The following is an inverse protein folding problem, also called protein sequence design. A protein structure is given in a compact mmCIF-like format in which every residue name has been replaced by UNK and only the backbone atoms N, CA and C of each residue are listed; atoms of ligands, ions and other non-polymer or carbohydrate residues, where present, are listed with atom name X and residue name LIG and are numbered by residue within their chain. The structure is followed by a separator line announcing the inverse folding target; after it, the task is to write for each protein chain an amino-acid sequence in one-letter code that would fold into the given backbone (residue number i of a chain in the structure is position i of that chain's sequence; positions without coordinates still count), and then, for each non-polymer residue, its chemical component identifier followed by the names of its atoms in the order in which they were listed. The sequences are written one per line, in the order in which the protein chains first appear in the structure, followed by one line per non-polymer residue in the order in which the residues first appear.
data_IF_075895221129
#
_entry.id   IF_075895221129
#
_cell.length_a   1.000
_cell.length_b   1.000
_cell.length_c   1.000
_cell.angle_alpha   90.00
_cell.angle_beta   90.00
_cell.angle_gamma   90.00
#
_symmetry.space_group_name_H-M   'P 1'
#
loop_
_entity.id
_entity.type
_entity.pdbx_description
1 polymer ?
#
# COMPACT_ATOMS: atom_id res chain seq x y z
N UNK A 1 2.62 -15.46 -21.04
CA UNK A 1 2.27 -14.60 -21.72
C UNK A 1 1.83 -13.06 -21.07
N UNK A 2 2.82 -12.50 -22.02
CA UNK A 2 2.30 -11.03 -21.88
C UNK A 2 1.62 -9.92 -22.03
N UNK A 3 0.22 -10.87 -22.15
CA UNK A 3 -0.75 -9.86 -22.77
C UNK A 3 -2.50 -10.56 -21.92
N UNK A 4 -3.36 -9.99 -21.50
CA UNK A 4 -4.61 -10.32 -20.88
C UNK A 4 -6.00 -9.82 -21.55
N UNK A 5 -6.95 -10.24 -22.05
CA UNK A 5 -7.91 -9.87 -22.28
C UNK A 5 -8.89 -9.07 -21.41
N UNK A 6 -8.97 -8.19 -21.84
CA UNK A 6 -9.95 -7.16 -20.80
C UNK A 6 -11.21 -7.17 -20.95
N UNK A 7 -11.79 -7.88 -20.65
CA UNK A 7 -13.28 -7.73 -20.32
C UNK A 7 -14.28 -6.55 -20.69
N UNK A 8 -15.29 -6.60 -21.57
CA UNK A 8 -15.49 -5.40 -22.25
C UNK A 8 -16.60 -4.42 -21.16
N UNK A 9 -16.95 -5.50 -19.81
CA UNK A 9 -17.64 -4.09 -18.71
C UNK A 9 -16.05 -3.53 -17.95
N UNK A 10 -14.97 -3.78 -18.00
CA UNK A 10 -14.43 -3.16 -17.34
C UNK A 10 -13.06 -1.51 -18.21
N UNK A 11 -13.43 -0.50 -18.07
CA UNK A 11 -13.02 0.34 -18.37
C UNK A 11 -11.43 0.39 -18.58
N UNK A 12 -10.45 0.99 -19.36
CA UNK A 12 -9.39 1.04 -19.83
C UNK A 12 -8.52 1.87 -18.78
N UNK A 13 -9.21 2.43 -17.46
CA UNK A 13 -8.73 3.39 -16.89
C UNK A 13 -8.40 2.50 -15.62
N UNK A 14 -9.57 1.78 -15.19
CA UNK A 14 -9.74 0.54 -14.30
C UNK A 14 -8.25 -0.60 -14.84
N UNK A 15 -8.82 -1.16 -16.00
CA UNK A 15 -7.86 -2.36 -16.36
C UNK A 15 -6.01 -1.80 -16.19
N UNK A 16 -5.61 -0.19 -16.12
CA UNK A 16 -4.44 0.14 -16.03
C UNK A 16 -3.68 -0.28 -14.99
N UNK A 17 -4.95 0.10 -13.77
CA UNK A 17 -4.62 -0.57 -12.64
C UNK A 17 -3.91 -1.88 -11.95
N UNK A 18 -4.31 -2.74 -13.23
CA UNK A 18 -3.99 -4.38 -13.00
C UNK A 18 -2.44 -4.55 -12.55
N UNK A 19 -1.44 -3.91 -13.39
CA UNK A 19 0.13 -3.78 -12.68
C UNK A 19 0.35 -3.65 -11.51
N UNK A 20 0.11 -2.26 -11.02
CA UNK A 20 0.53 -2.38 -9.66
C UNK A 20 -0.52 -3.17 -8.70
N UNK A 21 -1.88 -3.33 -8.84
CA UNK A 21 -2.70 -4.24 -8.12
C UNK A 21 -1.90 -5.85 -7.98
N UNK A 22 -1.49 -6.05 -9.32
CA UNK A 22 -0.66 -7.80 -8.94
C UNK A 22 0.69 -7.53 -8.52
N UNK A 23 1.24 -6.32 -8.03
CA UNK A 23 2.60 -6.14 -7.41
C UNK A 23 2.09 -6.24 -6.18
N UNK A 24 0.97 -5.63 -5.43
CA UNK A 24 0.64 -5.57 -4.43
C UNK A 24 -0.24 -6.64 -4.14
N UNK A 25 -0.50 -7.71 -4.85
CA UNK A 25 -0.77 -8.95 -4.46
C UNK A 25 0.21 -9.89 -4.12
N UNK A 26 1.46 -9.96 -4.94
CA UNK A 26 2.45 -10.41 -4.61
C UNK A 26 2.95 -10.11 -3.00
N UNK A 27 3.53 -8.81 -3.02
CA UNK A 27 3.84 -8.55 -1.73
C UNK A 27 2.67 -8.79 -0.38
N UNK A 28 1.66 -8.08 -0.70
CA UNK A 28 0.47 -9.64 0.27
C UNK A 28 0.62 -11.08 0.94
N UNK A 29 0.59 -11.66 -0.16
CA UNK A 29 0.97 -13.06 -0.32
C UNK A 29 2.36 -13.49 0.28
N UNK A 30 3.60 -12.65 0.05
CA UNK A 30 5.38 -12.59 1.00
C UNK A 30 5.61 -12.45 2.11
N UNK A 31 4.23 -11.60 2.29
CA UNK A 31 4.30 -11.03 3.27
C UNK A 31 2.95 -12.05 4.56
N UNK A 32 2.60 -13.07 4.04
CA UNK A 32 1.57 -13.68 4.40
C UNK A 32 0.45 -13.59 5.49
N UNK A 33 -0.23 -12.30 4.62
CA UNK A 33 -1.21 -11.45 5.79
C UNK A 33 -2.59 -12.39 5.83
N UNK A 34 -3.12 -12.47 6.34
CA UNK A 34 -4.21 -13.67 7.30
C UNK A 34 -5.76 -13.18 7.43
N UNK A 35 -6.75 -14.01 7.21
CA UNK A 35 -8.09 -13.75 8.19
C UNK A 35 -7.46 -13.15 9.84
N UNK A 36 -7.75 -12.40 10.02
CA UNK A 36 -7.76 -11.77 11.62
C UNK A 36 -6.39 -11.05 11.99
N UNK A 37 -5.75 -10.48 10.90
CA UNK A 37 -4.28 -9.75 11.00
C UNK A 37 -4.82 -8.12 11.26
N UNK A 38 -3.94 -7.47 12.08
CA UNK A 38 -4.13 -6.12 12.56
C UNK A 38 -2.93 -5.79 10.93
N UNK A 39 -3.12 -4.94 10.52
CA UNK A 39 -1.84 -4.40 9.14
C UNK A 39 -1.96 -2.64 9.82
N UNK A 40 -0.83 -2.45 9.91
CA UNK A 40 -0.13 -1.32 9.61
C UNK A 40 0.28 -0.51 8.11
N UNK A 41 -0.09 0.32 7.60
CA UNK A 41 0.59 0.48 6.49
C UNK A 41 1.13 1.65 6.53
N UNK A 42 2.18 2.33 5.80
CA UNK A 42 3.19 3.59 5.82
C UNK A 42 3.11 4.33 4.41
N UNK A 43 2.33 5.49 4.38
CA UNK A 43 1.65 6.25 3.05
C UNK A 43 0.56 5.85 2.65
N UNK A 44 -0.26 6.85 2.41
CA UNK A 44 -1.40 6.59 1.53
C UNK A 44 -1.40 7.17 0.75
N UNK A 45 -0.67 6.87 -0.81
CA UNK A 45 -0.83 6.85 -1.52
C UNK A 45 -1.44 5.71 -2.52
N UNK A 46 -1.28 5.68 -3.81
CA UNK A 46 -1.67 4.98 -4.57
C UNK A 46 -1.31 3.72 -4.02
N UNK A 47 -0.40 3.15 -4.02
CA UNK A 47 0.04 1.83 -3.62
C UNK A 47 -0.40 1.68 -2.08
N UNK A 48 -0.58 2.20 -1.32
CA UNK A 48 -0.51 2.05 0.22
C UNK A 48 -2.22 1.72 0.15
N UNK A 49 -3.05 2.35 -0.84
CA UNK A 49 -4.37 2.44 -1.06
C UNK A 49 -4.61 1.24 -1.92
N UNK A 50 -4.02 1.02 -2.62
CA UNK A 50 -4.13 -0.35 -2.92
C UNK A 50 -3.87 -2.25 -1.88
N UNK A 51 -3.12 -1.80 -1.45
CA UNK A 51 -2.68 -2.54 0.12
C UNK A 51 -4.05 -2.56 0.63
N UNK A 52 -4.23 -1.22 1.18
CA UNK A 52 -5.46 -1.12 2.17
C UNK A 52 -6.09 -1.63 1.25
N UNK A 53 -7.21 -1.76 0.16
CA UNK A 53 -8.09 -1.99 -0.47
C UNK A 53 -7.71 -3.82 -0.21
N UNK A 54 -6.87 -4.01 -0.81
CA UNK A 54 -6.35 -5.68 -0.56
C UNK A 54 -6.17 -6.43 0.54
N UNK A 55 -5.91 -5.71 1.45
CA UNK A 55 -5.56 -6.47 2.75
C UNK A 55 -7.10 -6.32 3.72
N UNK A 56 -7.63 -5.78 3.63
CA UNK A 56 -9.38 -5.91 3.63
C UNK A 56 -9.89 -6.94 2.97
N UNK A 57 -9.65 -7.25 1.82
CA UNK A 57 -10.19 -8.27 0.85
C UNK A 57 -9.73 -9.79 1.35
N UNK A 58 -8.62 -9.66 1.81
CA UNK A 58 -7.68 -10.46 2.88
C UNK A 58 -7.88 -10.70 4.09
N UNK A 59 -9.15 -10.14 4.57
CA UNK A 59 -9.74 -10.62 6.13
C UNK A 59 -8.86 -9.95 6.85
N UNK A 60 -8.18 -9.00 6.69
CA UNK A 60 -7.70 -8.02 8.03
C UNK A 60 -8.31 -7.43 8.68
N UNK A 61 -8.35 -7.91 9.81
CA UNK A 61 -9.54 -7.22 10.81
C UNK A 61 -9.32 -5.54 11.29
N UNK A 62 -8.28 -5.27 11.03
CA UNK A 62 -8.15 -3.92 11.01
C UNK A 62 -6.74 -3.53 10.01
N UNK A 63 -7.02 -2.45 9.00
CA UNK A 63 -6.04 -2.07 8.63
C UNK A 63 -5.90 -0.21 9.32
N UNK A 64 -4.51 -0.22 9.27
CA UNK A 64 -4.18 1.42 10.50
C UNK A 64 -3.20 2.11 9.21
N UNK A 65 -4.15 3.14 8.29
CA UNK A 65 -3.27 4.35 7.37
C UNK A 65 -2.24 4.92 8.00
N UNK A 66 -1.30 5.24 7.62
CA UNK A 66 -0.25 6.16 8.23
C UNK A 66 0.05 7.34 7.06
N UNK A 67 0.32 8.13 7.20
CA UNK A 67 0.64 9.68 6.21
C UNK A 67 0.76 11.12 6.87
N UNK A 68 1.28 11.70 6.11
CA UNK A 68 1.68 13.35 6.90
C UNK A 68 -0.32 13.91 6.39
N UNK A 69 -0.48 13.64 5.01
CA UNK A 69 -1.39 14.22 4.56
C UNK A 69 -2.91 13.96 4.88
N UNK A 70 -3.51 14.86 5.69
CA UNK A 70 -4.74 14.29 6.13
C UNK A 70 -5.95 14.07 5.33
N UNK A 71 -5.77 14.82 3.90
CA UNK A 71 -6.71 14.39 2.85
C UNK A 71 -6.50 13.09 2.50
N UNK A 72 -5.38 12.95 2.21
CA UNK A 72 -5.05 11.52 1.78
C UNK A 72 -5.68 10.16 3.04
N UNK A 73 -5.81 10.45 4.25
CA UNK A 73 -5.79 9.82 5.45
C UNK A 73 -7.64 9.72 5.26
N UNK A 74 -8.22 11.15 5.39
CA UNK A 74 -9.59 11.22 5.20
C UNK A 74 -9.87 10.43 3.87
N UNK A 75 -9.14 9.96 2.72
CA UNK A 75 -9.93 9.71 1.79
C UNK A 75 -9.55 7.93 1.99
N UNK A 76 -8.41 7.45 3.27
CA UNK A 76 -7.94 5.96 3.17
C UNK A 76 -9.78 5.48 3.90
N UNK A 77 -10.09 6.78 4.92
CA UNK A 77 -10.86 6.02 6.03
C UNK A 77 -12.42 5.60 5.14
N UNK A 78 -12.80 6.32 4.04
CA UNK A 78 -14.00 6.30 3.15
C UNK A 78 -14.11 5.09 2.40
N UNK A 79 -12.69 4.38 1.56
CA UNK A 79 -12.31 3.82 1.35
C UNK A 79 -12.34 2.26 2.53
N UNK A 80 -11.61 2.15 3.30
CA UNK A 80 -12.22 1.31 4.73
C UNK A 80 -11.64 0.93 5.33
N UNK A 81 -10.07 2.22 5.59
CA UNK A 81 -9.11 1.77 6.50
C UNK A 81 -9.65 2.19 8.20
N UNK A 82 -9.83 0.93 9.11
CA UNK A 82 -10.37 1.26 10.35
C UNK A 82 -10.24 2.17 11.14
N UNK A 83 -8.95 2.41 11.03
CA UNK A 83 -7.64 4.48 11.56
C UNK A 83 -6.73 4.42 10.68
N UNK A 84 -7.22 6.22 11.05
CA UNK A 84 -5.79 6.90 10.21
C UNK A 84 -4.63 7.35 11.07
N UNK A 85 -3.87 7.37 11.08
CA UNK A 85 -1.89 8.41 11.79
C UNK A 85 -1.77 9.42 11.28
N UNK A 86 -2.08 10.38 11.64
CA UNK A 86 -1.21 11.75 11.12
C UNK A 86 0.43 11.96 11.47
N UNK A 87 1.50 11.33 11.08
CA UNK A 87 2.40 11.11 11.32
C UNK A 87 3.36 12.43 11.84
N UNK A 88 2.76 13.77 10.87
CA UNK A 88 3.08 15.13 11.09
C UNK A 88 2.45 15.44 12.65
N UNK A 89 1.46 14.78 13.13
CA UNK A 89 0.79 15.30 14.83
C UNK A 89 1.27 14.50 15.62
N UNK A 90 1.67 13.11 15.34
CA UNK A 90 1.65 12.57 16.68
C UNK A 90 2.61 11.56 16.85
N UNK A 91 3.25 10.60 17.30
CA UNK A 91 4.31 9.32 17.27
C UNK A 91 3.55 8.40 16.34
N UNK A 92 3.89 7.90 15.52
CA UNK A 92 2.83 6.82 14.73
C UNK A 92 2.99 5.71 15.39
N UNK A 93 4.33 5.30 16.06
CA UNK A 93 4.63 4.14 16.56
C UNK A 93 3.38 3.89 17.94
N UNK A 94 3.69 5.10 18.47
CA UNK A 94 2.80 5.17 20.29
C UNK A 94 1.41 5.12 19.94
N UNK A 95 0.54 5.62 18.77
CA UNK A 95 -0.11 5.79 17.84
C UNK A 95 -1.16 4.26 17.52
N UNK A 96 -0.28 3.42 16.85
CA UNK A 96 -0.23 2.53 16.79
C UNK A 96 -0.28 1.39 17.59
N UNK A 97 0.37 0.98 18.80
CA UNK A 97 0.32 0.68 19.86
C UNK A 97 -1.03 0.78 20.95
N UNK A 98 -1.15 2.18 20.66
CA UNK A 98 -2.74 1.91 21.46
C UNK A 98 -4.26 1.26 20.96
N UNK A 99 -3.79 1.57 19.18
CA UNK A 99 -4.78 0.99 18.73
C UNK A 99 -4.52 -0.96 18.55
N UNK A 100 -3.74 -1.32 19.00
CA UNK A 100 -3.72 -2.31 18.84
C UNK A 100 -3.17 -3.52 20.23
N UNK A 101 -3.79 -2.80 21.80
CA UNK A 101 -3.66 -3.23 22.80
C UNK A 101 -1.88 -2.93 23.78
N UNK A 102 -0.96 -2.20 22.84
CA UNK A 102 0.13 -1.98 23.23
C UNK A 102 1.03 -3.18 22.01
N UNK A 103 0.89 -3.39 21.75
CA UNK A 103 1.41 -4.87 20.97
C UNK A 103 2.19 -4.38 19.78
N UNK A 104 2.00 -3.16 18.70
CA UNK A 104 2.14 -3.31 17.16
C UNK A 104 0.99 -4.17 16.29
N UNK A 105 1.42 -3.74 15.16
CA UNK A 105 0.88 -4.86 13.73
C UNK A 105 1.46 -6.26 14.20
N UNK A 106 0.52 -6.65 13.42
CA UNK A 106 0.86 -7.86 12.80
C UNK A 106 1.86 -8.31 11.67
N UNK A 107 0.99 -7.36 10.87
CA UNK A 107 1.75 -7.04 9.88
C UNK A 107 1.78 -5.36 9.43
N UNK A 108 3.26 -5.14 8.88
CA UNK A 108 3.83 -3.63 8.84
C UNK A 108 4.07 -3.60 6.95
N UNK A 109 3.43 -2.85 6.39
CA UNK A 109 3.76 -2.44 5.16
C UNK A 109 4.47 -1.03 5.06
N UNK A 110 5.13 -1.27 4.25
CA UNK A 110 5.97 0.22 4.33
C UNK A 110 5.81 0.41 2.62
N UNK A 111 5.34 1.94 2.27
CA UNK A 111 4.98 2.16 0.79
C UNK A 111 5.24 3.15 -0.08
N UNK A 112 6.25 4.02 1.01
CA UNK A 112 6.76 5.19 0.43
C UNK A 112 8.14 5.13 -0.25
N UNK A 113 9.33 4.07 0.24
CA UNK A 113 10.35 3.95 0.10
C UNK A 113 11.53 5.03 0.38
N UNK A 114 11.35 5.18 1.64
CA UNK A 114 12.15 6.16 2.37
C UNK A 114 12.95 5.08 3.58
N UNK A 115 14.22 6.21 3.56
CA UNK A 115 15.32 4.69 4.89
C UNK A 115 14.32 5.09 6.22
N UNK A 116 14.17 6.59 6.61
CA UNK A 116 13.16 6.61 7.90
C UNK A 116 12.17 6.08 8.03
N UNK A 117 11.28 5.40 6.91
CA UNK A 117 9.96 4.89 7.11
C UNK A 117 9.89 3.43 6.73
N UNK A 118 11.05 3.01 6.43
CA UNK A 118 11.64 1.55 6.26
C UNK A 118 12.25 1.06 8.42
N UNK A 119 12.80 2.39 8.77
CA UNK A 119 13.38 2.23 10.02
C UNK A 119 12.06 2.20 11.13
N UNK A 120 11.02 2.92 10.27
CA UNK A 120 9.53 3.07 11.38
C UNK A 120 8.79 1.95 11.27
N UNK A 121 9.06 1.37 10.18
CA UNK A 121 8.08 0.16 10.15
C UNK A 121 8.75 -1.01 11.10
N UNK A 122 10.04 -1.28 11.53
CA UNK A 122 9.94 -2.35 12.05
C UNK A 122 9.89 -1.69 13.47
N UNK A 123 9.88 -0.80 13.76
CA UNK A 123 9.36 -0.28 15.25
C UNK A 123 7.45 0.09 15.25
N UNK A 124 7.02 -0.34 14.10
CA UNK A 124 5.25 -0.33 14.36
C UNK A 124 5.16 -1.65 14.53
N UNK A 125 5.96 -2.96 14.22
CA UNK A 125 5.39 -4.49 14.18
C UNK A 125 5.84 -5.08 15.51
N UNK A 126 4.85 -6.14 15.72
CA UNK A 126 4.87 -6.79 16.67
C UNK A 126 5.99 -7.77 16.81
N UNK A 127 5.90 -8.50 17.95
CA UNK A 127 6.92 -9.82 17.88
C UNK A 127 6.21 -10.67 17.30
N UNK A 128 6.81 -11.39 16.21
CA UNK A 128 7.08 -12.52 15.41
C UNK A 128 5.59 -12.20 14.34
N UNK A 129 5.46 -10.74 14.06
CA UNK A 129 4.95 -9.93 13.25
C UNK A 129 6.39 -9.65 11.82
N UNK A 130 5.63 -9.63 10.89
CA UNK A 130 6.06 -8.90 9.45
C UNK A 130 5.69 -7.76 8.93
N UNK A 131 7.22 -7.02 8.59
CA UNK A 131 7.89 -6.23 7.65
C UNK A 131 8.08 -6.07 6.74
N UNK A 132 6.90 -5.81 5.55
CA UNK A 132 6.99 -5.80 4.24
C UNK A 132 7.62 -4.15 3.79
N UNK A 133 8.48 -4.47 3.38
CA UNK A 133 9.38 -3.01 3.15
C UNK A 133 9.06 -3.24 1.02
N UNK A 134 7.77 -2.78 1.03
CA UNK A 134 7.34 -2.33 -0.67
C UNK A 134 8.24 -1.19 -1.37
N UNK A 135 7.14 -0.07 -1.01
CA UNK A 135 8.33 1.65 -1.62
C UNK A 135 9.73 1.03 -1.83
N UNK A 136 10.11 1.42 -3.21
CA UNK A 136 11.56 0.88 -3.33
C UNK A 136 12.08 2.42 -3.14
N UNK A 137 13.56 1.93 -1.97
CA UNK A 137 14.33 3.48 -2.03
C UNK A 137 15.30 3.59 -3.33
N UNK A 138 15.82 4.80 -2.68
CA UNK A 138 16.72 4.89 -4.13
C UNK A 138 18.38 4.12 -4.06
N UNK A 139 18.93 3.60 -5.75
CA UNK A 139 20.29 2.84 -5.39
C UNK A 139 20.92 3.34 -3.73
N UNK A 140 21.51 2.13 -3.34
CA UNK A 140 22.74 2.65 -2.16
C UNK A 140 22.22 3.74 -0.73
N UNK A 141 21.19 3.14 -0.80
CA UNK A 141 20.37 3.48 0.53
C UNK A 141 20.17 2.19 1.56
N UNK A 142 20.92 2.60 2.46
CA UNK A 142 21.29 1.81 3.22
C UNK A 142 20.33 1.94 4.66
N UNK A 143 20.04 0.81 5.41
CA UNK A 143 18.84 1.59 6.83
C UNK A 143 19.87 0.39 7.98
N UNK A 144 18.66 0.94 9.02
CA UNK A 144 19.71 0.36 10.54
C UNK A 144 18.46 -0.19 11.18
N UNK A 145 18.86 -1.82 11.19
CA UNK A 145 18.17 -3.07 11.55
C UNK A 145 18.64 -3.38 13.40
N UNK A 146 17.73 -2.92 14.17
CA UNK A 146 17.84 -3.70 15.48
C UNK A 146 17.65 -4.89 15.40
N UNK A 147 18.89 -5.66 16.15
CA UNK A 147 19.44 -6.91 16.08
C UNK A 147 18.39 -7.58 16.98
N UNK A 148 18.05 -7.19 18.40
CA UNK A 148 17.10 -7.53 19.40
C UNK A 148 15.97 -8.05 18.79
N UNK A 149 15.40 -6.59 18.32
CA UNK A 149 13.81 -6.99 17.64
C UNK A 149 13.96 -7.58 16.18
N UNK A 150 14.91 -8.33 15.53
CA UNK A 150 15.02 -9.05 14.45
C UNK A 150 15.09 -10.55 15.07
N UNK A 151 15.90 -10.92 16.35
CA UNK A 151 16.31 -12.32 16.73
C UNK A 151 15.23 -12.08 18.18
N UNK A 152 15.61 -11.72 19.05
CA UNK A 152 14.64 -11.86 20.03
C UNK A 152 13.25 -11.32 19.76
N UNK A 153 12.98 -10.65 18.90
CA UNK A 153 11.66 -10.28 18.71
C UNK A 153 10.86 -11.21 17.58
N UNK A 154 11.56 -11.88 16.90
CA UNK A 154 11.27 -12.77 16.10
C UNK A 154 10.55 -12.20 14.90
N UNK A 155 10.47 -10.94 14.51
CA UNK A 155 10.43 -9.91 13.04
C UNK A 155 11.36 -10.45 12.04
N UNK A 156 10.07 -10.79 10.98
CA UNK A 156 10.70 -10.78 9.61
C UNK A 156 10.75 -10.09 9.03
N UNK A 157 11.40 -9.45 8.18
CA UNK A 157 11.63 -8.76 7.27
C UNK A 157 12.37 -8.77 5.76
N UNK A 158 11.21 -8.24 4.83
CA UNK A 158 11.29 -8.80 3.99
C UNK A 158 10.62 -7.60 2.37
N UNK A 159 11.64 -7.51 1.82
CA UNK A 159 10.98 -6.63 -0.04
C UNK A 159 10.62 -7.54 -0.63
N UNK A 160 9.74 -7.08 -1.11
CA UNK A 160 9.31 -7.93 -3.09
C UNK A 160 9.57 -7.08 -4.24
N UNK A 161 9.88 -6.90 -5.17
CA UNK A 161 9.53 -6.96 -6.26
C UNK A 161 8.89 -7.24 -7.17
N UNK A 162 8.40 -6.37 -8.16
CA UNK A 162 7.66 -6.54 -9.26
C UNK A 162 6.63 -7.69 -8.86
N UNK A 163 5.86 -8.23 -9.71
CA UNK A 163 4.89 -9.25 -10.33
C UNK A 163 4.85 -10.87 -10.63
N UNK A 164 4.02 -11.44 -10.74
CA UNK A 164 4.13 -12.55 -11.93
C UNK A 164 3.07 -12.47 -12.80
N UNK A 165 3.28 -13.41 -14.26
CA UNK A 165 1.68 -12.97 -14.77
C UNK A 165 0.32 -13.52 -14.57
N UNK A 166 1.07 -14.60 -13.29
CA UNK A 166 -0.20 -15.05 -12.96
C UNK A 166 -0.69 -14.19 -11.72
N UNK A 167 -0.29 -13.75 -11.32
CA UNK A 167 -0.20 -12.19 -10.08
C UNK A 167 -1.04 -11.20 -11.29
N UNK A 168 -0.56 -10.96 -11.96
CA UNK A 168 -1.26 -9.85 -13.24
C UNK A 168 -2.60 -10.80 -13.48
N UNK A 169 -2.61 -11.83 -13.98
CA UNK A 169 -4.19 -12.36 -14.47
C UNK A 169 -5.29 -12.17 -13.26
N UNK A 170 -4.73 -12.52 -11.43
CA UNK A 170 -5.54 -12.36 -10.69
C UNK A 170 -5.93 -10.75 -10.17
N UNK A 171 -5.07 -9.79 -10.44
CA UNK A 171 -5.09 -8.73 -10.33
C UNK A 171 -6.05 -8.38 -11.13
N UNK A 172 -6.50 -8.49 -12.47
CA UNK A 172 -7.30 -8.56 -13.27
C UNK A 172 -8.78 -8.69 -13.13
N UNK A 173 -8.90 -10.13 -12.89
CA UNK A 173 -9.76 -10.92 -12.16
C UNK A 173 -10.58 -9.82 -11.03
N UNK A 174 -9.83 -9.56 -10.26
CA UNK A 174 -10.40 -8.56 -9.20
C UNK A 174 -10.84 -7.58 -9.35
N UNK A 175 -10.40 -6.94 -10.24
CA UNK A 175 -10.89 -5.53 -10.70
C UNK A 175 -12.02 -5.72 -11.49
N UNK A 176 -12.38 -7.08 -12.76
CA UNK A 176 -13.07 -6.85 -13.36
C UNK A 176 -14.59 -7.84 -12.67
N UNK A 177 -14.50 -8.47 -11.62
CA UNK A 177 -15.34 -8.68 -10.38
C UNK A 177 -15.65 -7.89 -9.51
N UNK A 178 -15.10 -6.81 -9.43
CA UNK A 178 -15.25 -5.34 -8.52
C UNK A 178 -15.09 -6.01 -7.16
N UNK A 179 -14.02 -7.18 -7.14
CA UNK A 179 -13.91 -7.61 -5.57
C UNK A 179 -12.58 -6.29 -5.04
N UNK A 180 -11.95 -5.93 -5.83
CA UNK A 180 -11.38 -4.83 -5.50
C UNK A 180 -11.59 -3.46 -5.98
N UNK A 181 -12.54 -2.51 -5.83
CA UNK A 181 -12.97 -1.62 -6.61
C UNK A 181 -12.03 -0.15 -6.74
N UNK A 182 -10.87 -0.45 -7.63
CA UNK A 182 -10.21 0.61 -7.92
C UNK A 182 -10.43 1.77 -8.24
N UNK A 183 -11.89 1.87 -8.70
CA UNK A 183 -12.39 3.50 -9.54
C UNK A 183 -12.40 4.45 -8.55
N UNK A 184 -12.30 4.38 -8.03
CA UNK A 184 -12.13 5.74 -6.53
C UNK A 184 -10.70 6.10 -6.43
N UNK A 185 -9.50 5.44 -6.88
CA UNK A 185 -8.45 5.71 -7.01
C UNK A 185 -8.08 6.61 -8.07
N UNK A 186 -8.80 6.67 -8.96
CA UNK A 186 -8.68 7.36 -10.21
C UNK A 186 -9.36 8.89 -10.33
N UNK A 187 -8.59 9.62 -9.24
CA UNK A 187 -9.49 10.67 -9.56
C UNK A 187 -9.14 12.23 -10.65
N UNK A 188 -8.63 11.35 -11.52
CA UNK A 188 -8.14 12.39 -13.20
C UNK A 188 -8.13 11.71 -13.88
N UNK A 189 -8.99 11.86 -14.74
CA UNK A 189 -8.34 11.33 -16.27
C UNK A 189 -7.98 12.67 -17.18
N UNK A 190 -7.31 12.70 -18.43
CA UNK A 190 -6.44 13.43 -18.98
C UNK A 190 -6.01 12.70 -20.25
N UNK A 191 -6.02 13.52 -21.27
CA UNK A 191 -5.30 13.45 -22.68
C UNK A 191 -3.62 13.29 -22.57
N UNK A 192 -3.11 12.61 -23.42
CA UNK A 192 -1.52 12.72 -23.84
C UNK A 192 -0.73 14.17 -24.30
N UNK A 193 -1.83 14.69 -24.48
CA UNK A 193 -0.90 16.18 -24.95
C UNK A 193 -0.75 16.99 -23.55
N UNK A 194 -1.49 16.39 -23.12
CA UNK A 194 -1.25 17.18 -21.11
C UNK A 194 -0.26 16.28 -20.44
N UNK A 195 0.23 15.60 -20.81
CA UNK A 195 1.14 14.72 -19.91
C UNK A 195 2.16 15.22 -18.50
N UNK A 196 2.80 16.53 -19.16
CA UNK A 196 3.77 17.41 -18.39
C UNK A 196 3.04 17.78 -17.49
N UNK A 197 1.41 18.40 -17.76
CA UNK A 197 0.89 19.39 -16.40
C UNK A 197 0.32 17.63 -15.39
N UNK A 198 0.05 16.83 -16.43
CA UNK A 198 -0.34 15.23 -15.27
C UNK A 198 0.91 14.98 -14.43
N UNK A 199 2.11 15.19 -14.74
CA UNK A 199 3.33 14.77 -13.62
C UNK A 199 3.12 16.11 -12.48
N UNK A 200 3.18 17.38 -13.42
CA UNK A 200 3.10 18.71 -12.04
C UNK A 200 2.23 18.26 -11.14
N UNK A 201 0.70 18.28 -11.46
CA UNK A 201 -0.16 18.15 -10.68
C UNK A 201 -0.04 16.48 -9.75
N UNK A 202 1.12 15.61 -10.17
CA UNK A 202 1.59 14.48 -9.05
C UNK A 202 2.14 14.57 -7.99
N UNK A 203 3.18 15.72 -8.67
CA UNK A 203 4.65 16.18 -7.68
C UNK A 203 3.54 17.18 -6.69
N UNK A 204 2.66 18.30 -7.02
CA UNK A 204 2.15 18.93 -6.15
C UNK A 204 1.37 19.23 -5.48
N UNK A 205 0.14 17.85 -6.01
CA UNK A 205 -1.26 17.82 -5.37
C UNK A 205 -0.95 16.52 -4.30
N UNK A 206 -2.21 17.29 -3.10
CA UNK A 206 -2.14 16.39 -1.95
C UNK A 206 -3.31 15.70 -1.77
N UNK A 207 -4.24 15.91 -3.34
CA UNK A 207 -5.95 15.06 -3.22
C UNK A 207 -5.79 13.96 -4.23
N UNK A 208 -4.77 14.32 -5.45
CA UNK A 208 -4.79 13.62 -6.67
C UNK A 208 -4.17 11.75 -6.20
N UNK A 209 -4.91 10.74 -6.22
CA UNK A 209 -4.15 9.19 -6.38
C UNK A 209 -3.68 9.19 -7.59
N UNK A 210 -4.91 8.95 -8.93
CA UNK A 210 -4.06 8.22 -9.88
C UNK A 210 -4.64 9.09 -10.94
N UNK A 211 -3.94 9.21 -11.80
CA UNK A 211 -4.38 10.13 -13.28
C UNK A 211 -4.16 9.29 -14.21
N UNK A 212 -5.50 8.79 -14.48
CA UNK A 212 -5.46 7.99 -16.41
C UNK A 212 -5.35 9.10 -17.39
N UNK A 213 -4.60 8.61 -18.15
CA UNK A 213 -3.60 9.32 -19.36
C UNK A 213 -4.59 8.48 -20.71
N UNK A 214 -5.27 9.29 -21.31
CA UNK A 214 -6.25 8.46 -22.46
C UNK A 214 -5.27 9.26 -23.57
N UNK A 215 -4.69 8.23 -24.41
CA UNK A 215 -4.48 8.25 -26.01
C UNK A 215 -4.96 9.70 -27.03
#
# INVERSE_FOLDING_TARGET
VNMQEIPEHVSFEEAAITEPLACVLHGVEEAKVKLGDTVAIIGAGPIGLLHLLTVKRMGAEKAIMIDLVEERLSFAEKIGANATVNAGKTDAVEAVKRLTGGYGADIVIEAIGLPTTWEQALRLVKKGGTVLEFGGCPPDTEIKLNAEQLHYGEVTVLGTFHTTPLHFKEALNLIASKTIDVKPLITRKMKLENIKEAFEILVTSKTEIKIAINP
#
